data_IF_493004587006
#
_entry.id   IF_493004587006
#
_cell.length_a   1.000
_cell.length_b   1.000
_cell.length_c   1.000
_cell.angle_alpha   90.00
_cell.angle_beta   90.00
_cell.angle_gamma   90.00
#
_symmetry.space_group_name_H-M   'P 1'
#
loop_
_entity.id
_entity.type
_entity.pdbx_description
1 polymer ?
#
# COMPACT_ATOMS: atom_id res chain seq x y z
N UNK A 1 22.31 -14.80 18.93
CA UNK A 1 21.81 -15.28 17.98
C UNK A 1 20.22 -15.37 17.96
N UNK A 2 19.36 -14.33 17.41
CA UNK A 2 18.10 -14.30 17.44
C UNK A 2 17.91 -14.52 15.84
N UNK A 3 18.25 -15.46 15.54
CA UNK A 3 17.15 -16.18 13.77
C UNK A 3 16.07 -16.65 14.15
N UNK A 4 14.82 -16.34 14.81
CA UNK A 4 13.72 -17.05 15.24
C UNK A 4 12.37 -16.60 14.66
N UNK A 5 12.39 -15.43 14.40
CA UNK A 5 11.21 -14.94 13.77
C UNK A 5 11.27 -13.80 12.55
N UNK A 6 11.99 -14.04 11.75
CA UNK A 6 11.62 -13.50 10.72
C UNK A 6 9.90 -13.84 10.21
N UNK A 7 9.41 -12.47 10.16
CA UNK A 7 8.27 -12.43 10.05
C UNK A 7 8.21 -12.25 8.35
N UNK A 8 7.12 -13.64 7.29
CA UNK A 8 7.22 -13.74 6.53
C UNK A 8 6.90 -12.89 5.72
N UNK A 9 7.82 -13.12 3.94
CA UNK A 9 7.62 -11.91 3.07
C UNK A 9 6.01 -11.24 3.10
N UNK A 10 5.28 -12.16 3.03
CA UNK A 10 3.40 -11.34 2.81
C UNK A 10 3.41 -10.99 4.13
N UNK A 11 4.14 -11.10 5.25
CA UNK A 11 3.38 -10.63 6.79
C UNK A 11 4.30 -8.83 6.68
N UNK A 12 5.44 -8.98 5.72
CA UNK A 12 6.20 -7.55 6.15
C UNK A 12 5.43 -6.77 5.20
N UNK A 13 5.11 -6.75 3.53
CA UNK A 13 3.76 -6.85 2.99
C UNK A 13 2.66 -5.95 3.79
N UNK A 14 2.00 -7.04 4.71
CA UNK A 14 0.83 -6.14 5.30
C UNK A 14 0.67 -5.50 6.16
N UNK A 15 2.14 -5.56 6.72
CA UNK A 15 3.16 -3.85 7.65
C UNK A 15 3.05 -2.82 6.75
N UNK A 16 3.75 -3.05 5.53
CA UNK A 16 3.72 -2.09 4.83
C UNK A 16 2.47 -1.31 4.45
N UNK A 17 1.64 -1.66 3.59
CA UNK A 17 0.62 -1.41 3.65
C UNK A 17 -0.94 -0.83 4.72
N UNK A 18 -0.26 -1.27 6.21
CA UNK A 18 -0.78 -0.87 7.18
C UNK A 18 -0.04 0.47 7.48
N UNK A 19 1.08 0.77 7.06
CA UNK A 19 1.26 2.41 7.74
C UNK A 19 1.24 3.01 6.59
N UNK A 20 1.15 2.89 5.12
CA UNK A 20 0.40 3.62 3.98
C UNK A 20 -0.76 3.43 4.43
N UNK A 21 -1.64 2.84 5.30
CA UNK A 21 -3.20 3.34 5.31
C UNK A 21 -3.14 4.58 6.85
N UNK A 22 -2.33 4.69 7.60
CA UNK A 22 -1.76 5.05 8.87
C UNK A 22 -1.15 6.55 7.88
N UNK A 23 -0.80 6.65 7.26
CA UNK A 23 -0.12 8.24 6.67
C UNK A 23 -1.36 8.86 5.97
N UNK A 24 -2.48 8.29 5.81
CA UNK A 24 -3.60 9.17 5.00
C UNK A 24 -4.61 9.84 6.26
N UNK A 25 -5.01 9.21 7.07
CA UNK A 25 -5.21 9.87 8.26
C UNK A 25 -4.23 10.87 8.90
N UNK A 26 -3.09 11.29 8.68
CA UNK A 26 -2.54 12.20 9.00
C UNK A 26 -2.50 13.30 8.08
N UNK A 27 -3.29 12.49 6.87
CA UNK A 27 -3.38 13.91 5.54
C UNK A 27 -4.74 14.50 6.17
N UNK A 28 -5.86 13.76 6.85
CA UNK A 28 -7.03 13.90 7.02
C UNK A 28 -7.30 14.96 8.54
N UNK A 29 -5.92 14.69 9.72
CA UNK A 29 -6.20 15.73 11.13
C UNK A 29 -5.21 16.65 10.31
N UNK A 30 -4.93 17.00 9.01
CA UNK A 30 -3.98 18.07 8.51
C UNK A 30 -5.39 18.57 7.61
N UNK A 31 -6.24 17.97 7.04
CA UNK A 31 -7.59 18.60 6.57
C UNK A 31 -8.46 19.41 7.62
N UNK A 32 -8.63 18.68 8.74
CA UNK A 32 -9.46 18.99 10.11
C UNK A 32 -8.60 20.24 10.84
N UNK A 33 -7.72 20.25 10.47
CA UNK A 33 -7.40 20.90 11.24
C UNK A 33 -7.37 22.50 10.28
N UNK A 34 -6.90 22.84 9.13
CA UNK A 34 -6.83 23.29 7.71
C UNK A 34 -8.51 24.03 7.59
N UNK A 35 -9.39 23.70 8.66
CA UNK A 35 -10.69 23.84 8.01
C UNK A 35 -11.10 23.77 6.94
N UNK A 36 -10.90 22.71 6.38
CA UNK A 36 -11.30 22.46 4.64
C UNK A 36 -10.70 23.02 3.66
N UNK A 37 -9.55 23.44 4.12
CA UNK A 37 -9.30 25.07 3.26
C UNK A 37 -9.06 26.25 3.20
N UNK A 38 -9.99 26.23 4.46
CA UNK A 38 -10.19 28.18 4.89
C UNK A 38 -9.29 28.71 5.41
N UNK A 39 -8.06 27.77 5.99
CA UNK A 39 -6.81 27.99 7.19
C UNK A 39 -5.79 27.21 6.28
N UNK A 40 -4.21 28.10 5.67
CA UNK A 40 -3.16 26.99 5.53
C UNK A 40 -2.64 26.52 6.10
N UNK A 41 -2.65 25.27 6.44
CA UNK A 41 -1.98 24.81 7.10
C UNK A 41 -0.58 24.36 6.85
N UNK A 42 0.44 24.16 8.29
CA UNK A 42 1.70 23.78 7.66
C UNK A 42 2.19 22.91 7.13
N UNK A 43 3.43 22.86 5.93
CA UNK A 43 3.28 22.26 5.03
C UNK A 43 4.40 20.82 5.51
N UNK A 44 4.79 21.18 7.02
CA UNK A 44 5.16 19.92 7.85
C UNK A 44 4.43 18.75 8.07
N UNK A 45 2.86 18.43 7.70
CA UNK A 45 2.14 17.75 7.62
C UNK A 45 2.14 17.07 6.47
N UNK A 46 2.70 17.57 5.18
CA UNK A 46 2.64 17.20 4.41
C UNK A 46 4.16 16.39 4.34
N UNK A 47 5.19 16.97 4.78
CA UNK A 47 6.44 16.34 5.00
C UNK A 47 6.75 14.87 6.09
N UNK A 48 5.75 15.14 7.29
CA UNK A 48 5.34 13.63 8.15
C UNK A 48 4.61 12.95 7.35
N UNK A 49 3.71 12.92 5.83
CA UNK A 49 2.80 12.14 5.04
C UNK A 49 3.92 11.34 4.00
N UNK A 50 4.50 12.38 3.71
CA UNK A 50 5.44 11.91 2.72
C UNK A 50 6.57 10.88 3.52
N UNK A 51 7.31 11.08 4.58
CA UNK A 51 7.91 10.35 5.09
C UNK A 51 7.70 8.67 5.96
N UNK A 52 6.45 9.32 6.10
CA UNK A 52 5.61 7.59 6.26
C UNK A 52 5.29 6.71 5.36
N UNK A 53 4.42 7.47 4.57
CA UNK A 53 4.15 6.68 3.30
C UNK A 53 5.36 6.42 2.52
N UNK A 54 6.44 6.74 2.29
CA UNK A 54 7.62 6.19 1.85
C UNK A 54 8.49 5.29 2.42
N UNK A 55 7.95 5.06 4.14
CA UNK A 55 8.65 4.21 5.08
C UNK A 55 7.72 2.55 4.47
N UNK A 56 6.59 2.95 4.70
CA UNK A 56 5.79 2.05 3.31
C UNK A 56 5.85 1.20 2.45
N UNK A 57 6.09 2.28 1.44
CA UNK A 57 6.60 1.82 -0.26
C UNK A 57 7.67 0.97 -0.20
N UNK A 58 8.85 1.12 0.94
CA UNK A 58 10.31 0.53 1.18
C UNK A 58 9.84 -1.10 1.26
N UNK A 59 8.81 -0.92 1.76
CA UNK A 59 8.34 -2.39 2.63
C UNK A 59 8.05 -3.02 0.86
N UNK A 60 6.78 -2.59 0.43
CA UNK A 60 6.12 -2.89 -0.64
C UNK A 60 7.29 -3.39 -1.81
N UNK A 61 7.46 -2.21 -2.31
CA UNK A 61 8.28 -2.32 -4.11
C UNK A 61 9.14 -3.65 -3.93
N UNK A 62 10.28 -3.64 -2.91
CA UNK A 62 11.04 -4.68 -3.07
C UNK A 62 10.76 -6.23 -2.55
N UNK A 63 9.59 -6.41 -2.11
CA UNK A 63 8.45 -7.72 -1.66
C UNK A 63 7.68 -8.25 -2.83
N UNK A 64 7.27 -7.12 -3.04
CA UNK A 64 6.50 -7.88 -4.31
C UNK A 64 7.04 -8.11 -5.68
N UNK A 65 7.85 -7.66 -5.94
CA UNK A 65 8.71 -8.42 -7.03
C UNK A 65 9.25 -9.49 -6.60
N UNK A 66 9.85 -9.77 -5.47
CA UNK A 66 10.39 -10.90 -5.02
C UNK A 66 9.27 -11.96 -4.70
N UNK A 67 8.02 -11.48 -4.47
CA UNK A 67 6.84 -13.03 -4.27
C UNK A 67 6.56 -13.33 -5.86
N UNK A 68 6.37 -12.49 -6.35
CA UNK A 68 6.41 -12.57 -8.11
C UNK A 68 6.94 -13.13 -8.72
N UNK A 69 8.84 -13.07 -8.16
CA UNK A 69 10.04 -13.98 -9.12
C UNK A 69 9.67 -15.62 -8.30
N UNK A 70 9.59 -15.37 -7.11
CA UNK A 70 9.36 -16.58 -5.93
C UNK A 70 8.75 -17.94 -6.71
N UNK A 71 7.39 -17.00 -6.41
CA UNK A 71 5.82 -17.79 -7.12
C UNK A 71 5.71 -18.05 -8.21
N UNK A 72 6.49 -17.31 -9.53
CA UNK A 72 6.08 -18.03 -10.50
C UNK A 72 7.07 -18.61 -11.12
N UNK A 73 6.63 -19.64 -12.36
CA UNK A 73 6.92 -20.76 -13.01
C UNK A 73 7.73 -20.29 -13.70
N UNK A 74 9.00 -21.21 -13.84
CA UNK A 74 9.79 -20.93 -14.47
C UNK A 74 10.00 -20.61 -16.29
N UNK A 75 8.89 -21.39 -16.16
CA UNK A 75 8.89 -21.19 -18.40
C UNK A 75 7.75 -20.09 -18.30
N UNK A 76 7.59 -18.89 -17.48
CA UNK A 76 6.49 -17.95 -17.53
C UNK A 76 6.75 -16.91 -17.06
N UNK A 77 8.19 -16.56 -16.34
CA UNK A 77 8.58 -15.55 -15.45
C UNK A 77 8.37 -14.04 -15.83
N UNK A 78 8.87 -14.09 -17.39
CA UNK A 78 8.51 -13.12 -18.17
C UNK A 78 7.27 -12.25 -18.08
N UNK A 79 6.53 -13.15 -18.51
CA UNK A 79 4.79 -13.07 -18.25
C UNK A 79 4.32 -12.39 -16.99
N UNK A 80 4.83 -13.35 -15.78
CA UNK A 80 4.64 -12.87 -14.55
C UNK A 80 4.85 -11.63 -14.50
N UNK A 81 5.87 -11.07 -14.29
CA UNK A 81 6.78 -10.24 -14.60
C UNK A 81 5.65 -8.91 -15.18
N UNK A 82 5.34 -9.29 -16.31
CA UNK A 82 4.45 -8.07 -17.23
C UNK A 82 3.34 -8.06 -16.92
N UNK A 83 2.71 -8.89 -16.05
CA UNK A 83 1.68 -9.00 -14.91
C UNK A 83 1.48 -8.26 -13.80
N UNK A 84 2.80 -7.89 -12.81
CA UNK A 84 2.98 -6.88 -11.83
C UNK A 84 3.32 -5.65 -12.60
N UNK A 85 3.50 -5.36 -14.05
CA UNK A 85 3.95 -4.02 -14.56
C UNK A 85 2.14 -3.66 -14.90
N UNK A 86 1.85 -4.22 -15.22
CA UNK A 86 -0.03 -4.18 -15.83
C UNK A 86 -0.39 -3.52 -14.66
N UNK A 87 -0.40 -4.50 -13.58
CA UNK A 87 -1.49 -3.97 -12.56
C UNK A 87 -1.04 -2.65 -12.00
N UNK A 88 0.40 -2.38 -12.19
CA UNK A 88 0.97 -1.12 -11.17
C UNK A 88 0.62 0.30 -12.38
N UNK A 89 0.72 -0.43 -13.58
CA UNK A 89 -0.41 0.95 -14.96
C UNK A 89 -1.81 0.83 -14.89
N UNK A 90 -2.47 0.16 -14.06
CA UNK A 90 -3.87 0.42 -13.74
C UNK A 90 -4.28 0.84 -12.78
N UNK A 91 -3.44 0.46 -11.31
CA UNK A 91 -3.36 1.39 -9.88
C UNK A 91 -2.66 2.53 -10.56
N UNK A 92 -2.21 2.96 -11.22
CA UNK A 92 -1.51 4.23 -11.08
C UNK A 92 -2.75 5.46 -12.12
N UNK A 93 -3.45 4.42 -13.50
CA UNK A 93 -4.78 5.33 -13.93
C UNK A 93 -5.73 5.11 -12.86
N UNK A 94 -6.16 4.18 -12.29
CA UNK A 94 -7.05 4.44 -10.88
C UNK A 94 -7.20 5.51 -10.10
N UNK A 95 -5.70 5.82 -9.82
CA UNK A 95 -5.25 6.86 -8.93
C UNK A 95 -5.35 8.28 -9.54
N UNK A 96 -4.98 8.64 -10.37
CA UNK A 96 -5.58 9.16 -11.72
C UNK A 96 -7.18 9.68 -11.55
N UNK A 97 -7.49 8.84 -12.07
CA UNK A 97 -9.65 8.71 -11.73
C UNK A 97 -9.83 9.35 -10.28
N UNK A 98 -9.42 8.78 -9.29
CA UNK A 98 -9.29 9.29 -7.89
C UNK A 98 -8.79 10.71 -7.85
N UNK A 99 -7.80 10.94 -8.18
CA UNK A 99 -7.52 12.44 -8.30
C UNK A 99 -8.18 13.39 -8.91
N UNK A 100 -8.71 12.80 -9.90
CA UNK A 100 -10.17 13.44 -10.63
C UNK A 100 -11.37 14.05 -10.12
N UNK A 101 -11.56 12.79 -9.34
CA UNK A 101 -12.88 12.99 -8.49
C UNK A 101 -12.45 14.29 -7.37
N UNK A 102 -11.30 14.36 -6.64
CA UNK A 102 -11.13 15.61 -5.99
C UNK A 102 -12.05 16.81 -5.97
N UNK A 103 -12.37 17.61 -7.16
CA UNK A 103 -12.80 18.39 -7.35
C UNK A 103 -14.70 18.72 -7.66
N UNK A 104 -15.28 16.99 -7.28
CA UNK A 104 -16.49 16.55 -7.12
C UNK A 104 -16.85 17.07 -5.77
N UNK A 105 -16.06 16.54 -4.71
CA UNK A 105 -16.21 16.49 -2.67
C UNK A 105 -16.62 18.07 -2.69
N UNK A 106 -17.73 18.43 -2.23
CA UNK A 106 -17.85 19.72 -0.97
C UNK A 106 -16.94 20.00 -0.10
N UNK A 107 -16.81 18.60 0.55
CA UNK A 107 -15.89 18.19 1.80
C UNK A 107 -14.35 17.51 1.08
N UNK A 108 -13.07 17.93 1.30
CA UNK A 108 -12.07 17.36 1.12
C UNK A 108 -11.80 16.45 2.16
N UNK A 109 -11.96 16.40 3.03
CA UNK A 109 -12.23 14.81 4.21
C UNK A 109 -12.75 14.02 3.60
N UNK A 110 -13.77 14.32 3.60
CA UNK A 110 -14.97 12.72 2.52
C UNK A 110 -13.68 11.83 1.78
N UNK A 111 -12.87 12.77 0.97
CA UNK A 111 -11.93 12.71 -0.33
C UNK A 111 -10.83 11.56 0.76
N UNK A 112 -10.45 11.99 1.80
CA UNK A 112 -9.21 11.35 2.17
C UNK A 112 -9.90 9.70 3.33
N UNK A 113 -11.04 10.31 3.81
CA UNK A 113 -11.64 9.10 4.45
C UNK A 113 -12.25 8.02 3.18
N UNK A 114 -12.33 8.14 1.96
CA UNK A 114 -12.31 6.88 0.85
C UNK A 114 -10.94 6.13 0.45
N UNK A 115 -10.26 7.13 0.47
CA UNK A 115 -8.59 6.58 0.17
C UNK A 115 -7.93 5.65 1.87
N UNK A 116 -8.48 6.24 2.58
CA UNK A 116 -8.27 5.21 4.03
C UNK A 116 -9.03 4.18 4.21
N UNK A 117 -10.29 4.27 3.64
CA UNK A 117 -11.44 2.78 3.76
C UNK A 117 -10.67 2.21 2.53
N UNK A 118 -10.48 2.63 1.64
CA UNK A 118 -9.89 1.80 0.23
C UNK A 118 -8.47 0.88 0.71
N UNK A 119 -7.57 1.23 1.29
CA UNK A 119 -6.26 1.10 1.89
C UNK A 119 -6.44 0.44 3.11
N UNK A 120 -7.37 0.30 4.05
CA UNK A 120 -7.59 -0.26 5.11
C UNK A 120 -8.05 -1.67 4.46
N UNK A 121 -9.32 -2.11 3.27
CA UNK A 121 -9.82 -2.96 2.78
C UNK A 121 -8.74 -3.81 2.29
N UNK A 122 -7.59 -2.76 1.53
CA UNK A 122 -6.75 -3.36 0.88
C UNK A 122 -5.69 -4.01 2.05
N UNK A 123 -5.49 -3.97 3.10
CA UNK A 123 -4.78 -4.33 4.23
C UNK A 123 -5.43 -5.59 5.06
N UNK A 124 -6.80 -5.53 4.81
CA UNK A 124 -7.50 -6.98 5.83
C UNK A 124 -7.24 -7.82 4.18
N UNK A 125 -7.25 -7.60 3.05
CA UNK A 125 -7.49 -8.36 2.14
C UNK A 125 -6.05 -9.25 1.78
N UNK A 126 -5.04 -7.96 1.97
CA UNK A 126 -3.48 -8.64 1.98
C UNK A 126 -3.46 -9.91 3.56
N UNK A 127 -4.13 -8.95 4.80
CA UNK A 127 -4.00 -10.04 5.63
C UNK A 127 -4.91 -11.35 6.14
N UNK A 128 -5.70 -11.42 5.06
CA UNK A 128 -6.56 -12.39 4.60
C UNK A 128 -5.63 -13.53 3.91
N UNK A 129 -5.17 -13.11 2.91
CA UNK A 129 -4.15 -13.32 1.63
C UNK A 129 -2.90 -14.18 2.17
N UNK A 130 -2.07 -13.63 3.40
CA UNK A 130 -1.04 -13.74 4.23
C UNK A 130 -0.64 -15.06 4.62
N UNK A 131 -2.21 -16.20 4.94
CA UNK A 131 -2.14 -17.03 5.54
C UNK A 131 -2.17 -18.09 4.09
N UNK A 132 -3.08 -18.24 3.11
CA UNK A 132 -2.55 -18.89 1.82
C UNK A 132 -1.34 -19.00 1.56
N UNK A 133 -0.78 -17.44 1.04
CA UNK A 133 0.42 -16.79 0.32
C UNK A 133 1.71 -18.23 1.10
N UNK A 134 1.75 -17.98 2.78
CA UNK A 134 2.91 -18.83 3.76
C UNK A 134 2.47 -20.31 2.93
N UNK A 135 1.04 -20.43 3.12
CA UNK A 135 1.12 -22.49 2.62
C UNK A 135 1.65 -22.17 1.23
N UNK A 136 1.34 -21.68 0.36
CA UNK A 136 1.82 -21.83 -1.18
C UNK A 136 3.32 -22.01 -0.85
N UNK A 137 3.90 -20.71 -0.79
CA UNK A 137 5.19 -21.09 -0.60
C UNK A 137 6.45 -21.71 0.48
N UNK A 138 5.46 -22.62 1.30
CA UNK A 138 6.16 -23.85 2.03
C UNK A 138 5.65 -25.10 1.15
N UNK A 139 4.89 -24.84 0.36
CA UNK A 139 3.96 -26.37 -0.23
C UNK A 139 5.51 -26.39 -1.12
N UNK A 140 6.11 -25.12 -1.74
CA UNK A 140 7.41 -25.06 -3.14
C UNK A 140 8.73 -25.07 -2.23
N UNK A 141 8.81 -25.45 -1.19
CA UNK A 141 9.62 -25.65 -0.63
C UNK A 141 10.64 -24.18 -0.22
N UNK A 142 10.28 -22.76 -0.75
CA UNK A 142 11.00 -21.69 -0.44
C UNK A 142 11.09 -21.25 1.15
N UNK A 143 12.37 -21.94 1.93
CA UNK A 143 11.94 -21.25 3.64
C UNK A 143 13.54 -21.63 3.67
#
# INVERSE_FOLDING_TARGET
RVRKKEPSTPTKIAFGLLISALSVLIMIAAVKIGNNGAEKVSAWWLVANYGIITIGELFLSPMGLSVVSKLSPVNITSLMMGGWFLSTSIGNKLSGVLASMWDTYDDKANFFWVNFALLMFATVLMFGLVKQLNKVMKEKGIN
#
